data_IF_174583285408
#
_entry.id   IF_174583285408
#
_cell.length_a   1.000
_cell.length_b   1.000
_cell.length_c   1.000
_cell.angle_alpha   90.00
_cell.angle_beta   90.00
_cell.angle_gamma   90.00
#
_symmetry.space_group_name_H-M   'P 1'
#
loop_
_entity.id
_entity.type
_entity.pdbx_description
1 polymer ?
#
# COMPACT_ATOMS: atom_id res chain seq x y z
N UNK A 1 42.66 15.70 61.77
CA UNK A 1 42.80 14.21 61.83
C UNK A 1 41.83 13.13 60.98
N UNK A 2 42.13 13.76 59.67
CA UNK A 2 41.56 12.39 58.40
C UNK A 2 41.46 12.81 56.81
N UNK A 3 42.60 11.85 56.20
CA UNK A 3 42.99 12.07 55.42
C UNK A 3 42.16 11.29 54.51
N UNK A 4 41.50 11.58 53.15
CA UNK A 4 40.76 10.55 52.37
C UNK A 4 40.70 11.39 50.71
N UNK A 5 41.99 10.95 50.54
CA UNK A 5 42.37 10.45 49.26
C UNK A 5 41.23 10.91 47.91
N UNK A 6 42.03 11.33 47.32
CA UNK A 6 41.76 11.44 45.34
C UNK A 6 41.63 10.27 45.27
N UNK A 7 40.95 9.68 44.00
CA UNK A 7 40.85 8.33 43.52
C UNK A 7 40.45 8.89 41.94
N UNK A 8 41.35 8.57 40.61
CA UNK A 8 41.29 8.74 39.54
C UNK A 8 40.66 7.65 39.47
N UNK A 9 39.51 7.54 38.48
CA UNK A 9 38.83 6.56 37.65
C UNK A 9 39.58 6.67 36.48
N UNK A 10 40.42 5.88 35.26
CA UNK A 10 40.72 5.80 34.24
C UNK A 10 39.42 5.02 33.25
N UNK A 11 39.56 5.91 32.46
CA UNK A 11 38.42 5.50 30.96
C UNK A 11 38.47 4.23 30.14
N UNK A 12 38.39 3.43 30.67
CA UNK A 12 38.29 1.99 29.41
C UNK A 12 37.65 1.99 27.86
N UNK A 13 38.08 2.48 26.95
CA UNK A 13 37.37 2.76 25.65
C UNK A 13 37.51 0.90 25.51
N UNK A 14 36.35 0.27 25.61
CA UNK A 14 35.85 -1.27 24.94
C UNK A 14 35.81 -1.02 23.93
N UNK A 15 36.80 -0.95 22.61
CA UNK A 15 36.23 -0.71 21.22
C UNK A 15 35.63 -2.31 20.88
N UNK A 16 34.29 -2.03 20.47
CA UNK A 16 33.53 -2.94 19.71
C UNK A 16 34.23 -3.50 18.99
N UNK A 17 34.29 -4.63 18.34
CA UNK A 17 34.41 -5.27 17.44
C UNK A 17 33.40 -6.01 16.74
N UNK A 18 32.76 -5.10 15.85
CA UNK A 18 31.89 -5.44 14.77
C UNK A 18 32.05 -7.34 14.41
N UNK A 19 31.95 -7.87 14.59
CA UNK A 19 31.52 -9.14 13.95
C UNK A 19 30.53 -9.17 12.72
N UNK A 20 31.04 -9.33 11.79
CA UNK A 20 30.18 -9.52 10.14
C UNK A 20 29.75 -11.07 10.46
N UNK A 21 28.63 -11.21 10.85
CA UNK A 21 27.52 -12.46 10.85
C UNK A 21 27.04 -12.51 9.30
N UNK A 22 27.63 -13.09 8.31
CA UNK A 22 27.13 -12.99 7.23
C UNK A 22 25.68 -14.37 7.83
N UNK A 23 24.79 -14.20 7.27
CA UNK A 23 23.60 -16.03 8.00
C UNK A 23 23.85 -16.31 6.51
N UNK A 24 24.75 -16.99 6.01
CA UNK A 24 24.38 -18.03 4.84
C UNK A 24 23.12 -18.83 5.04
N UNK A 25 21.90 -18.27 4.21
CA UNK A 25 20.97 -18.93 4.02
C UNK A 25 20.82 -20.36 3.14
N UNK A 26 21.32 -21.63 3.47
CA UNK A 26 21.16 -22.91 2.48
C UNK A 26 19.94 -22.72 1.03
N UNK A 27 20.68 -22.44 0.11
CA UNK A 27 19.93 -22.52 -1.26
C UNK A 27 19.32 -23.92 -1.25
N UNK A 28 17.94 -24.14 -2.20
CA UNK A 28 18.31 -25.24 -2.82
C UNK A 28 18.67 -25.49 -3.77
N UNK A 29 19.60 -26.17 -4.22
CA UNK A 29 19.72 -26.02 -5.81
C UNK A 29 18.68 -26.55 -6.31
N UNK A 30 17.90 -25.40 -7.55
CA UNK A 30 17.13 -25.81 -8.32
C UNK A 30 17.81 -26.55 -9.44
N UNK A 31 17.79 -27.28 -10.16
CA UNK A 31 18.09 -28.41 -11.28
C UNK A 31 16.99 -27.55 -12.31
N UNK A 32 16.22 -26.59 -12.14
CA UNK A 32 15.39 -26.29 -13.79
C UNK A 32 15.86 -25.40 -13.79
N UNK A 33 16.22 -25.11 -15.35
CA UNK A 33 16.67 -24.39 -16.22
C UNK A 33 16.81 -22.77 -15.86
N UNK A 34 15.82 -22.26 -15.52
CA UNK A 34 14.99 -20.65 -15.23
C UNK A 34 14.95 -20.34 -13.95
N UNK A 35 15.01 -21.31 -13.07
CA UNK A 35 14.72 -20.99 -11.43
C UNK A 35 15.94 -20.10 -11.04
N UNK A 36 15.89 -18.72 -10.72
CA UNK A 36 16.81 -17.49 -10.25
C UNK A 36 16.96 -18.05 -8.87
N UNK A 37 18.47 -17.97 -8.00
CA UNK A 37 18.75 -17.99 -7.11
C UNK A 37 18.21 -16.58 -6.15
N UNK A 38 17.22 -16.14 -5.57
CA UNK A 38 16.97 -14.95 -5.14
C UNK A 38 17.61 -14.82 -3.90
N UNK A 39 18.26 -13.12 -3.51
CA UNK A 39 19.10 -12.85 -2.61
C UNK A 39 18.28 -11.44 -2.31
N UNK A 40 18.65 -11.00 -0.10
CA UNK A 40 17.90 -10.11 -0.46
C UNK A 40 19.37 -9.16 0.87
N UNK A 41 19.09 -8.16 0.54
CA UNK A 41 19.81 -6.83 1.63
C UNK A 41 19.22 -6.13 1.90
N UNK A 42 19.34 -5.33 3.29
CA UNK A 42 18.92 -4.08 3.95
C UNK A 42 19.71 -3.09 3.21
N UNK A 43 19.28 -2.07 2.63
CA UNK A 43 19.74 -0.88 2.18
C UNK A 43 19.67 0.51 3.13
N UNK A 44 18.42 0.74 3.46
CA UNK A 44 17.95 1.22 4.81
C UNK A 44 17.26 0.76 6.19
N UNK A 45 17.72 1.43 7.01
CA UNK A 45 17.30 0.60 8.66
C UNK A 45 17.28 2.05 9.36
N UNK A 46 16.12 2.14 10.61
CA UNK A 46 15.83 3.42 11.40
C UNK A 46 14.83 3.55 10.97
N UNK A 47 13.65 3.19 10.16
CA UNK A 47 13.01 3.79 9.39
C UNK A 47 11.60 4.03 10.38
N UNK A 48 10.64 4.73 10.52
CA UNK A 48 9.64 4.56 11.32
C UNK A 48 8.22 4.25 9.87
N UNK A 49 8.20 3.11 10.14
CA UNK A 49 6.70 2.53 9.09
C UNK A 49 7.29 2.93 7.98
N UNK A 50 8.10 3.29 7.17
CA UNK A 50 8.18 3.12 5.70
C UNK A 50 7.14 2.21 4.86
N UNK A 51 6.47 2.94 4.23
CA UNK A 51 5.24 3.16 3.14
C UNK A 51 5.13 2.87 2.05
N UNK A 52 6.28 3.57 1.28
CA UNK A 52 6.16 3.20 -0.49
C UNK A 52 7.63 3.92 -0.74
N UNK A 53 7.66 3.64 -2.14
CA UNK A 53 8.92 3.93 -2.35
C UNK A 53 8.34 4.43 -4.26
N UNK A 54 9.42 5.65 -4.80
CA UNK A 54 9.48 6.02 -6.31
C UNK A 54 11.14 5.93 -6.39
N UNK A 55 10.87 5.98 -7.65
CA UNK A 55 12.70 5.95 -8.09
C UNK A 55 12.33 7.08 -9.62
N UNK A 56 13.53 7.87 -9.44
CA UNK A 56 13.90 8.26 -10.89
C UNK A 56 13.87 7.39 -11.97
N UNK A 57 13.88 7.75 -13.39
CA UNK A 57 13.84 6.45 -14.59
C UNK A 57 15.39 6.47 -14.47
N UNK A 58 16.31 7.18 -13.90
CA UNK A 58 17.83 6.60 -14.41
C UNK A 58 18.02 6.67 -13.32
N UNK A 59 17.47 5.88 -11.68
CA UNK A 59 17.77 5.38 -11.13
C UNK A 59 18.80 6.19 -9.74
N UNK A 60 18.90 7.46 -10.49
CA UNK A 60 19.84 8.34 -9.13
C UNK A 60 19.16 8.78 -7.62
N UNK A 61 17.83 8.51 -8.03
CA UNK A 61 17.09 9.01 -6.63
C UNK A 61 15.90 8.36 -6.31
N UNK A 62 15.79 7.75 -5.13
CA UNK A 62 15.07 7.27 -4.30
C UNK A 62 14.43 7.92 -3.39
N UNK A 63 12.83 7.87 -3.30
CA UNK A 63 12.10 9.15 -2.67
C UNK A 63 11.45 7.72 -1.68
N UNK A 64 11.31 7.63 -0.78
CA UNK A 64 9.94 7.22 0.01
C UNK A 64 9.80 7.68 1.17
N UNK A 65 8.47 7.15 1.82
CA UNK A 65 7.47 7.61 2.82
C UNK A 65 7.81 7.59 3.95
N UNK A 66 7.53 7.90 5.56
CA UNK A 66 7.57 6.89 6.57
C UNK A 66 5.94 7.73 7.03
N UNK A 67 5.18 6.70 7.41
CA UNK A 67 3.93 7.48 7.64
C UNK A 67 3.72 8.14 8.30
N UNK A 68 4.45 8.01 9.09
CA UNK A 68 4.48 9.25 10.68
C UNK A 68 5.28 10.36 10.73
N UNK A 69 6.25 10.17 9.75
CA UNK A 69 7.40 11.53 9.51
C UNK A 69 7.09 12.38 8.32
N UNK A 70 7.17 11.62 7.21
CA UNK A 70 7.08 12.47 5.95
C UNK A 70 7.53 11.81 4.69
N UNK A 71 8.24 12.76 3.56
CA UNK A 71 8.54 12.35 2.26
C UNK A 71 10.20 12.89 2.40
N UNK A 72 10.96 11.84 1.82
CA UNK A 72 12.56 11.52 2.17
C UNK A 72 12.63 11.18 0.82
N UNK A 73 14.33 11.89 0.42
CA UNK A 73 14.64 10.94 -0.95
C UNK A 73 16.02 10.57 -0.40
N UNK A 74 16.35 9.39 -0.95
CA UNK A 74 18.00 8.81 -1.20
C UNK A 74 18.83 8.96 -2.38
N UNK A 75 19.76 9.78 -1.97
CA UNK A 75 20.66 9.88 -3.49
C UNK A 75 22.14 9.98 -3.29
N UNK A 76 22.70 9.61 -4.40
CA UNK A 76 24.75 9.49 -4.13
C UNK A 76 25.38 10.22 -3.14
N UNK A 77 24.32 11.51 -2.80
CA UNK A 77 24.98 12.73 -1.65
C UNK A 77 24.58 12.55 -0.78
N UNK A 78 23.45 11.54 -0.35
CA UNK A 78 22.90 11.19 0.88
C UNK A 78 21.27 11.30 1.32
N UNK A 79 20.96 11.14 2.41
CA UNK A 79 19.15 10.94 2.06
C UNK A 79 19.16 12.68 3.23
N UNK A 80 18.14 13.53 2.29
CA UNK A 80 17.57 14.56 2.31
C UNK A 80 15.87 14.19 2.94
N UNK A 81 15.25 15.05 3.96
CA UNK A 81 14.39 14.97 4.53
C UNK A 81 13.08 16.19 3.68
N UNK A 82 12.44 16.34 2.50
CA UNK A 82 11.63 16.80 1.67
C UNK A 82 10.23 18.04 2.64
N UNK A 83 9.46 16.66 2.73
CA UNK A 83 8.17 17.60 3.33
C UNK A 83 8.07 16.78 4.45
N UNK A 84 7.73 17.13 5.51
CA UNK A 84 6.91 16.54 6.76
C UNK A 84 5.26 16.56 7.05
N UNK A 85 5.30 15.46 7.61
CA UNK A 85 3.85 15.60 8.46
C UNK A 85 3.89 16.94 9.94
N UNK A 86 2.83 17.46 10.11
CA UNK A 86 2.54 18.10 10.85
C UNK A 86 3.37 17.34 12.78
N UNK A 87 3.96 18.08 13.24
CA UNK A 87 5.37 17.62 14.55
C UNK A 87 5.90 17.22 13.90
N UNK A 88 6.46 16.81 12.68
CA UNK A 88 8.07 16.21 12.96
C UNK A 88 8.89 17.56 12.63
N UNK A 89 10.37 16.86 12.84
CA UNK A 89 11.17 17.44 12.83
C UNK A 89 12.68 17.25 11.69
N UNK A 90 13.55 18.20 11.63
CA UNK A 90 14.42 17.70 10.43
C UNK A 90 13.87 17.94 8.94
N UNK A 91 13.06 18.42 8.66
CA UNK A 91 12.53 18.08 7.27
C UNK A 91 12.50 19.95 6.41
N UNK A 92 12.93 19.93 5.44
CA UNK A 92 12.95 21.14 4.74
C UNK A 92 11.55 22.01 4.99
N UNK A 93 10.81 21.28 4.61
CA UNK A 93 8.96 21.66 4.87
C UNK A 93 8.57 21.06 5.45
N UNK A 94 6.75 21.61 5.95
CA UNK A 94 5.99 20.81 6.37
C UNK A 94 4.95 21.24 6.18
N UNK A 95 3.84 19.92 6.41
CA UNK A 95 2.00 20.65 6.08
C UNK A 95 1.53 20.74 7.47
N UNK A 96 1.43 21.83 7.98
CA UNK A 96 0.08 21.58 9.09
C UNK A 96 -0.76 21.07 9.17
N UNK A 97 -1.50 20.30 8.43
CA UNK A 97 -2.83 20.37 7.90
C UNK A 97 -2.57 18.58 8.35
N UNK A 98 -1.42 18.29 7.86
CA UNK A 98 -1.01 16.51 7.42
C UNK A 98 -1.02 16.03 8.75
N UNK A 99 -1.80 15.21 9.03
CA UNK A 99 -1.32 13.86 10.50
C UNK A 99 -1.14 12.12 9.54
N UNK A 100 -0.95 11.75 11.11
CA UNK A 100 -1.17 10.45 10.88
C UNK A 100 -2.19 9.72 11.81
N UNK A 101 -2.35 9.07 11.64
CA UNK A 101 -3.80 7.81 12.59
C UNK A 101 -4.16 7.18 12.01
N UNK A 102 -3.84 5.64 13.13
CA UNK A 102 -4.22 4.47 12.76
C UNK A 102 -3.35 3.86 11.23
N UNK A 103 -3.87 3.53 10.74
CA UNK A 103 -3.31 3.04 8.82
C UNK A 103 -2.99 4.49 7.81
N UNK A 104 -3.69 5.72 8.65
CA UNK A 104 -3.45 7.17 7.82
C UNK A 104 -1.93 7.66 7.97
N UNK A 105 -1.63 8.59 7.13
CA UNK A 105 -0.33 9.13 7.67
C UNK A 105 0.20 9.75 5.92
N UNK A 106 1.73 9.76 5.81
CA UNK A 106 1.98 10.14 4.46
C UNK A 106 2.17 8.50 4.01
N UNK A 107 1.50 8.09 2.79
CA UNK A 107 1.32 7.16 2.21
C UNK A 107 2.06 7.09 1.24
N UNK A 108 1.24 6.96 -0.48
CA UNK A 108 1.60 6.76 -1.00
C UNK A 108 2.62 7.98 -2.13
N UNK A 109 3.89 7.64 -3.04
CA UNK A 109 4.26 8.42 -3.59
C UNK A 109 4.90 7.95 -4.98
N UNK A 110 4.58 8.94 -6.21
CA UNK A 110 5.00 8.70 -7.39
C UNK A 110 5.31 9.97 -8.02
N UNK A 111 6.19 9.56 -8.73
CA UNK A 111 7.16 10.38 -9.84
C UNK A 111 5.87 10.45 -11.20
N UNK A 112 5.97 11.68 -11.87
CA UNK A 112 5.33 12.25 -12.86
C UNK A 112 6.17 11.75 -14.37
N UNK A 113 5.41 10.73 -15.16
CA UNK A 113 5.95 10.68 -16.32
C UNK A 113 7.26 11.29 -16.95
N UNK A 114 6.91 12.04 -17.32
CA UNK A 114 7.96 13.63 -17.38
C UNK A 114 8.31 14.01 -16.08
N UNK A 115 8.78 13.34 -15.06
CA UNK A 115 9.95 13.98 -14.37
C UNK A 115 11.21 14.66 -14.43
N UNK A 116 11.57 14.28 -15.52
CA UNK A 116 12.96 14.86 -15.89
C UNK A 116 12.98 15.82 -16.55
N UNK A 117 11.67 16.10 -16.80
CA UNK A 117 11.51 18.02 -17.71
C UNK A 117 10.79 18.52 -16.58
N UNK A 118 9.70 18.22 -15.79
CA UNK A 118 8.50 19.36 -15.22
C UNK A 118 9.03 19.29 -13.37
N UNK A 119 10.02 17.72 -13.31
CA UNK A 119 10.35 17.27 -11.59
C UNK A 119 9.02 17.17 -10.58
N UNK A 120 7.89 17.01 -11.74
CA UNK A 120 6.77 16.56 -10.60
C UNK A 120 6.37 15.66 -9.94
N UNK A 121 6.25 15.67 -8.50
CA UNK A 121 5.86 14.37 -7.64
C UNK A 121 4.78 14.78 -6.94
N UNK A 122 3.90 13.93 -6.53
CA UNK A 122 2.94 13.46 -5.98
C UNK A 122 3.12 12.44 -4.82
N UNK A 123 2.11 12.95 -3.59
CA UNK A 123 1.86 12.44 -2.28
C UNK A 123 0.66 11.65 -2.09
N UNK A 124 0.18 10.96 -1.48
CA UNK A 124 -1.21 10.68 -0.91
C UNK A 124 -0.82 11.13 0.69
N UNK A 125 -1.47 11.62 1.09
CA UNK A 125 -1.73 11.87 2.47
C UNK A 125 -2.77 12.47 3.34
N UNK A 126 -3.35 12.31 4.89
CA UNK A 126 -4.44 12.59 5.34
C UNK A 126 -4.32 13.92 5.76
N UNK A 127 -5.13 14.58 5.31
CA UNK A 127 -5.28 16.05 5.93
C UNK A 127 -6.35 16.66 6.54
N UNK A 128 -6.18 17.54 7.51
CA UNK A 128 -7.33 18.26 8.34
C UNK A 128 -7.96 18.97 7.44
N UNK A 129 -7.21 19.76 6.54
CA UNK A 129 -8.20 20.97 5.51
C UNK A 129 -9.56 20.73 5.12
N UNK A 130 -9.66 19.67 4.79
CA UNK A 130 -10.88 19.34 3.72
C UNK A 130 -11.63 18.87 4.59
N UNK A 131 -11.83 18.31 6.20
CA UNK A 131 -12.87 17.17 6.57
C UNK A 131 -14.00 18.26 6.74
N UNK A 132 -14.71 17.52 6.68
CA UNK A 132 -15.98 17.96 6.82
C UNK A 132 -16.67 18.51 8.20
N UNK A 133 -17.26 19.39 8.41
CA UNK A 133 -17.60 19.87 10.01
C UNK A 133 -18.02 18.58 10.95
N UNK A 134 -17.21 18.24 11.86
CA UNK A 134 -17.29 17.36 13.37
C UNK A 134 -17.92 15.96 12.45
N UNK A 135 -17.70 15.06 11.57
CA UNK A 135 -18.08 13.72 11.28
C UNK A 135 -17.76 13.05 12.46
N UNK A 136 -18.82 13.05 13.24
CA UNK A 136 -19.19 12.05 14.39
C UNK A 136 -19.13 10.13 14.17
N UNK A 137 -19.66 9.99 12.96
CA UNK A 137 -20.05 8.34 12.97
C UNK A 137 -19.55 8.03 11.33
N UNK A 138 -19.89 7.04 10.84
CA UNK A 138 -19.66 6.47 9.54
C UNK A 138 -20.84 7.29 8.98
N UNK A 139 -21.91 7.32 9.05
CA UNK A 139 -23.15 7.82 8.19
C UNK A 139 -22.57 8.91 7.30
N UNK A 140 -22.02 9.72 7.93
CA UNK A 140 -21.93 11.83 7.12
C UNK A 140 -20.16 11.03 6.30
N UNK A 141 -20.55 11.87 4.70
CA UNK A 141 -19.13 12.11 4.30
C UNK A 141 -18.34 13.10 4.84
N UNK A 142 -17.23 11.99 4.63
CA UNK A 142 -16.04 12.67 5.77
C UNK A 142 -15.02 12.72 4.76
N UNK A 143 -14.55 13.49 3.82
CA UNK A 143 -13.07 13.99 3.10
C UNK A 143 -11.94 14.00 4.45
N UNK A 144 -11.05 13.91 3.61
CA UNK A 144 -10.05 14.21 4.26
C UNK A 144 -8.51 13.02 4.45
N UNK A 145 -8.73 12.33 3.29
CA UNK A 145 -7.43 11.98 2.16
C UNK A 145 -7.67 12.69 1.55
N UNK A 146 -6.37 13.56 0.88
CA UNK A 146 -5.92 13.87 -0.53
C UNK A 146 -4.95 13.43 -1.29
N UNK A 147 -4.66 13.65 -2.84
CA UNK A 147 -3.61 13.60 -3.67
C UNK A 147 -3.08 14.99 -3.66
N UNK A 148 -1.51 15.23 -3.54
CA UNK A 148 -0.72 16.44 -3.53
C UNK A 148 0.33 16.58 -4.95
N UNK A 149 0.44 17.16 -5.30
CA UNK A 149 1.39 17.59 -6.57
C UNK A 149 2.36 18.79 -5.86
N UNK A 150 3.93 18.41 -5.67
CA UNK A 150 4.88 19.00 -5.50
C UNK A 150 5.59 19.30 -6.95
N UNK A 151 6.88 19.94 -7.00
CA UNK A 151 7.77 20.67 -7.87
C UNK A 151 8.96 20.04 -7.07
N UNK A 152 9.86 18.87 -7.27
CA UNK A 152 10.98 18.92 -6.55
C UNK A 152 12.00 20.07 -7.24
N UNK A 153 13.44 20.20 -6.45
CA UNK A 153 13.98 20.57 -6.71
C UNK A 153 15.08 20.29 -7.13
N UNK A 154 16.12 20.66 -8.08
CA UNK A 154 17.38 20.39 -8.68
C UNK A 154 18.24 19.19 -8.25
N UNK A 155 18.60 19.65 -6.68
CA UNK A 155 19.48 19.62 -6.05
C UNK A 155 18.86 18.47 -4.97
N UNK A 156 17.82 17.71 -5.13
CA UNK A 156 16.59 17.33 -4.00
C UNK A 156 16.95 16.97 -3.36
N UNK A 157 17.15 18.60 -2.45
CA UNK A 157 16.79 19.28 -1.34
C UNK A 157 15.81 19.58 -0.40
N UNK A 158 14.84 19.97 -1.24
CA UNK A 158 13.26 20.98 -0.88
C UNK A 158 12.18 20.31 -2.27
N UNK A 159 11.12 20.27 -1.65
CA UNK A 159 9.85 20.76 -2.95
C UNK A 159 9.49 21.89 -2.42
N UNK A 160 8.44 22.35 -3.48
CA UNK A 160 8.19 23.80 -3.78
C UNK A 160 6.22 23.45 -4.46
N UNK A 161 5.87 24.34 -4.13
CA UNK A 161 4.73 24.51 -4.92
C UNK A 161 3.24 23.19 -4.69
N UNK A 162 3.10 23.31 -3.39
CA UNK A 162 2.15 22.10 -2.94
C UNK A 162 0.55 22.78 -3.36
N UNK A 163 0.25 21.87 -4.36
CA UNK A 163 -1.41 21.76 -5.23
C UNK A 163 -1.87 20.90 -4.43
N UNK A 164 -2.95 20.34 -3.71
CA UNK A 164 -4.34 19.68 -3.73
C UNK A 164 -4.76 19.38 -4.95
N UNK A 165 -4.67 18.38 -5.97
CA UNK A 165 -5.42 17.62 -7.07
C UNK A 165 -6.66 17.11 -6.62
N UNK A 166 -6.82 16.19 -5.36
CA UNK A 166 -8.10 15.76 -5.34
C UNK A 166 -7.89 15.75 -3.78
N UNK A 167 -8.94 16.55 -3.20
CA UNK A 167 -9.60 16.79 -1.92
C UNK A 167 -10.65 16.32 -1.02
N UNK A 168 -11.11 15.07 -1.83
CA UNK A 168 -12.68 14.66 -1.00
C UNK A 168 -12.99 13.16 -1.35
N UNK A 169 -11.55 12.36 -1.06
CA UNK A 169 -10.94 11.02 -0.69
C UNK A 169 -11.79 11.06 0.36
N UNK A 170 -12.94 9.83 0.85
CA UNK A 170 -13.12 10.15 2.45
C UNK A 170 -11.73 9.44 3.15
N UNK A 171 -12.08 9.52 4.54
CA UNK A 171 -11.49 9.56 5.58
C UNK A 171 -12.54 8.84 6.59
N UNK A 172 -11.87 8.06 7.38
CA UNK A 172 -12.44 7.49 8.95
C UNK A 172 -11.83 8.65 9.92
N UNK A 173 -12.59 9.17 10.84
CA UNK A 173 -12.17 9.77 11.96
C UNK A 173 -12.57 9.46 13.29
N UNK A 174 -13.12 8.38 13.15
CA UNK A 174 -14.31 7.73 14.45
C UNK A 174 -14.09 6.17 15.01
N UNK A 175 -13.79 5.97 16.08
CA UNK A 175 -13.95 5.02 16.01
C UNK A 175 -15.14 4.62 16.05
N UNK A 176 -15.46 2.97 15.84
CA UNK A 176 -16.85 2.39 15.00
C UNK A 176 -16.77 1.51 16.34
N UNK A 177 -18.14 0.50 16.29
CA UNK A 177 -18.51 -0.24 17.21
C UNK A 177 -17.99 -2.06 16.25
N UNK A 178 -17.55 -1.79 15.09
CA UNK A 178 -16.65 -2.85 14.70
C UNK A 178 -15.50 -3.04 15.31
N UNK A 179 -15.24 -4.36 15.59
CA UNK A 179 -14.24 -5.39 15.86
C UNK A 179 -12.70 -4.66 15.89
N UNK A 180 -12.31 -4.77 14.74
CA UNK A 180 -11.55 -4.32 14.14
C UNK A 180 -11.26 -2.55 13.56
N UNK A 181 -10.14 -2.11 13.69
CA UNK A 181 -10.04 -0.97 12.49
C UNK A 181 -10.48 0.58 13.55
N UNK A 182 -9.68 1.18 14.19
CA UNK A 182 -10.05 2.84 14.57
C UNK A 182 -10.05 3.80 13.36
N UNK A 183 -9.89 5.08 14.38
CA UNK A 183 -9.48 6.24 13.10
C UNK A 183 -8.53 6.08 11.94
N UNK A 184 -8.49 6.17 10.92
CA UNK A 184 -7.53 6.08 9.39
C UNK A 184 -8.03 4.57 9.26
N UNK A 185 -8.85 4.10 9.90
CA UNK A 185 -8.89 2.72 9.18
C UNK A 185 -9.36 2.35 7.50
N UNK A 186 -8.85 1.41 6.63
CA UNK A 186 -9.13 1.20 5.19
C UNK A 186 -9.01 2.19 4.20
N UNK A 187 -7.75 3.44 4.79
CA UNK A 187 -7.34 3.96 4.05
C UNK A 187 -6.86 4.67 2.45
N UNK A 188 -6.73 3.28 2.05
CA UNK A 188 -6.04 2.82 1.00
C UNK A 188 -4.73 3.49 0.68
N UNK A 189 -4.11 4.32 -0.29
CA UNK A 189 -3.84 5.13 -0.19
C UNK A 189 -2.57 5.20 -1.18
N UNK A 190 -2.65 3.70 -2.15
CA UNK A 190 -1.13 3.71 -3.02
C UNK A 190 -1.59 4.47 -4.32
N UNK A 191 -0.71 4.86 -4.61
CA UNK A 191 -0.59 5.55 -6.35
C UNK A 191 0.55 5.02 -7.19
N UNK A 192 0.30 5.42 -8.00
CA UNK A 192 0.98 5.03 -9.15
C UNK A 192 0.78 6.07 -10.96
N UNK A 193 1.68 6.03 -11.45
CA UNK A 193 1.74 6.73 -12.63
C UNK A 193 1.67 5.23 -13.45
N UNK A 194 0.45 5.30 -14.66
CA UNK A 194 0.22 4.45 -15.30
C UNK A 194 1.02 4.18 -16.84
N UNK A 195 1.41 3.17 -17.25
CA UNK A 195 1.61 3.09 -18.92
C UNK A 195 1.34 4.62 -19.72
N UNK A 196 0.14 4.86 -19.43
CA UNK A 196 -0.51 5.79 -20.47
C UNK A 196 -0.12 7.37 -19.81
N UNK A 197 0.60 7.42 -18.86
CA UNK A 197 1.02 9.02 -17.80
C UNK A 197 0.02 8.91 -16.71
N UNK A 198 -1.40 8.75 -16.67
CA UNK A 198 -2.34 9.00 -15.81
C UNK A 198 -1.88 8.62 -14.52
N UNK A 199 -2.26 9.24 -13.51
CA UNK A 199 -2.26 8.67 -12.11
C UNK A 199 -3.65 7.73 -11.59
N UNK A 200 -2.93 6.45 -11.16
CA UNK A 200 -4.23 5.72 -10.56
C UNK A 200 -3.89 6.28 -8.82
N UNK A 201 -4.87 5.88 -8.40
CA UNK A 201 -4.96 6.17 -7.16
C UNK A 201 -6.03 5.03 -6.56
N UNK A 202 -5.31 4.10 -5.63
CA UNK A 202 -6.56 3.23 -4.36
C UNK A 202 -6.79 3.92 -3.17
N UNK A 203 -7.94 3.71 -3.11
CA UNK A 203 -9.08 3.96 -1.60
C UNK A 203 -9.67 2.64 -0.71
N UNK A 204 -10.04 2.78 0.45
CA UNK A 204 -10.74 2.02 1.10
C UNK A 204 -11.92 2.31 1.51
N UNK A 205 -12.57 1.67 1.85
CA UNK A 205 -14.28 1.58 1.70
C UNK A 205 -14.49 2.95 3.57
N UNK A 206 -13.69 3.05 4.64
CA UNK A 206 -13.62 3.52 5.55
C UNK A 206 -14.42 3.21 6.57
N UNK A 207 -15.12 1.67 6.60
CA UNK A 207 -16.27 1.21 7.17
C UNK A 207 -17.62 1.95 7.08
N UNK A 208 -18.05 2.13 6.28
CA UNK A 208 -19.10 3.19 5.29
C UNK A 208 -20.03 1.85 4.71
N UNK A 209 -21.02 1.46 4.66
CA UNK A 209 -21.94 0.48 4.35
C UNK A 209 -21.96 0.59 2.85
N UNK A 210 -22.41 1.90 2.63
CA UNK A 210 -22.88 2.52 1.07
C UNK A 210 -21.70 2.56 0.35
N UNK A 211 -20.54 2.88 0.73
CA UNK A 211 -19.15 3.86 0.20
C UNK A 211 -18.83 3.03 -1.32
N UNK A 212 -18.84 1.59 -1.13
CA UNK A 212 -17.85 1.05 -1.95
C UNK A 212 -18.85 0.91 -3.18
N UNK A 213 -19.96 1.11 -3.15
CA UNK A 213 -21.33 1.12 -4.37
C UNK A 213 -22.11 1.87 -4.27
N UNK A 214 -21.50 3.23 -3.97
CA UNK A 214 -22.34 4.82 -4.25
C UNK A 214 -20.92 5.08 -5.23
N UNK A 215 -21.17 4.96 -6.47
CA UNK A 215 -20.05 5.79 -7.46
C UNK A 215 -20.36 7.42 -7.22
N UNK A 216 -20.80 7.85 -6.59
CA UNK A 216 -20.14 9.08 -6.27
C UNK A 216 -19.38 9.84 -5.41
N UNK A 217 -18.87 8.73 -4.52
CA UNK A 217 -17.91 8.78 -3.34
C UNK A 217 -17.31 8.39 -3.68
N UNK A 218 -15.99 9.17 -3.31
CA UNK A 218 -14.77 8.15 -3.12
C UNK A 218 -14.05 7.61 -2.20
N UNK A 219 -14.35 6.55 -2.12
CA UNK A 219 -14.27 5.43 -1.11
C UNK A 219 -14.65 4.03 -1.85
N UNK A 220 -13.75 3.34 -0.97
CA UNK A 220 -13.61 2.15 -1.83
C UNK A 220 -14.00 1.61 -3.62
N UNK A 221 -13.08 2.78 -3.96
CA UNK A 221 -12.90 3.10 -5.37
C UNK A 221 -11.36 2.58 -5.81
N UNK A 222 -11.12 3.01 -7.36
CA UNK A 222 -9.89 3.31 -7.76
C UNK A 222 -10.49 4.04 -8.51
N UNK A 223 -8.98 5.37 -8.80
CA UNK A 223 -9.12 6.46 -9.49
C UNK A 223 -8.20 6.49 -10.80
N UNK A 224 -8.68 7.07 -11.61
CA UNK A 224 -7.98 7.36 -12.80
C UNK A 224 -8.32 8.61 -13.65
N UNK A 225 -6.70 9.51 -13.17
CA UNK A 225 -6.98 10.76 -13.54
C UNK A 225 -5.36 11.60 -13.93
N UNK A 226 -5.94 12.72 -14.28
CA UNK A 226 -4.41 13.30 -15.01
C UNK A 226 -3.73 13.87 -13.44
N UNK A 227 -2.62 14.68 -13.83
CA UNK A 227 -1.42 14.94 -13.02
C UNK A 227 -2.10 16.33 -12.40
N UNK A 228 -3.41 16.99 -12.81
CA UNK A 228 -4.05 17.91 -12.01
C UNK A 228 -5.44 17.60 -11.14
N UNK A 229 -5.78 16.22 -11.46
CA UNK A 229 -6.73 15.64 -10.75
C UNK A 229 -8.52 15.45 -11.38
N UNK A 230 -7.85 16.00 -12.99
CA UNK A 230 -9.27 15.58 -13.63
C UNK A 230 -9.56 14.36 -14.08
N UNK A 231 -10.42 13.67 -14.71
CA UNK A 231 -10.59 12.36 -14.99
C UNK A 231 -10.35 12.07 -16.07
N UNK A 232 -10.16 10.98 -16.13
CA UNK A 232 -9.71 10.71 -17.46
C UNK A 232 -10.53 10.58 -18.73
N UNK A 233 -10.61 10.43 -20.04
CA UNK A 233 -12.31 10.95 -20.43
C UNK A 233 -12.40 9.42 -20.53
N UNK A 234 -11.81 8.50 -21.31
CA UNK A 234 -12.13 7.41 -21.16
C UNK A 234 -12.79 6.90 -19.88
N UNK A 235 -12.66 7.26 -18.87
CA UNK A 235 -13.32 6.43 -17.59
C UNK A 235 -15.18 5.92 -17.80
N UNK A 236 -15.51 5.04 -17.75
CA UNK A 236 -16.89 4.19 -18.34
C UNK A 236 -17.64 4.28 -16.78
N UNK A 237 -17.89 5.43 -16.19
CA UNK A 237 -18.56 5.13 -14.82
C UNK A 237 -20.12 6.22 -14.69
N UNK A 238 -20.89 5.64 -13.71
CA UNK A 238 -21.76 6.44 -14.19
C UNK A 238 -21.94 8.00 -13.05
N UNK A 239 -21.40 7.82 -12.14
CA UNK A 239 -21.21 8.72 -10.90
C UNK A 239 -19.97 9.63 -11.50
N UNK A 240 -19.35 9.69 -10.31
CA UNK A 240 -17.80 10.55 -10.33
C UNK A 240 -16.64 9.93 -11.59
N UNK A 241 -16.45 10.86 -12.44
CA UNK A 241 -16.00 10.40 -13.49
C UNK A 241 -14.42 10.22 -13.27
N UNK A 242 -14.12 10.47 -12.16
CA UNK A 242 -12.49 10.37 -12.02
C UNK A 242 -12.34 8.67 -11.12
N UNK A 243 -13.36 7.97 -10.93
CA UNK A 243 -13.29 6.52 -10.92
C UNK A 243 -13.14 5.61 -12.15
N UNK A 244 -12.21 4.76 -12.11
CA UNK A 244 -11.89 3.86 -12.79
C UNK A 244 -12.85 2.62 -12.77
N UNK A 245 -12.60 2.12 -11.42
CA UNK A 245 -13.25 0.78 -10.56
C UNK A 245 -14.01 1.13 -9.61
N UNK A 246 -14.95 0.58 -8.93
CA UNK A 246 -15.53 0.86 -7.48
C UNK A 246 -15.29 -0.35 -7.01
N UNK A 247 -16.55 -0.89 -5.84
CA UNK A 247 -16.85 -2.25 -5.11
C UNK A 247 -15.75 -2.74 -4.35
N UNK A 248 -14.31 -1.60 -3.74
CA UNK A 248 -13.31 -2.01 -3.34
C UNK A 248 -13.67 -1.82 -1.66
N UNK A 249 -13.15 -2.89 -1.09
CA UNK A 249 -12.78 -2.47 0.86
C UNK A 249 -11.51 -1.79 0.89
N UNK A 250 -10.49 -1.84 0.80
CA UNK A 250 -9.58 -1.11 1.10
C UNK A 250 -7.49 -1.43 -0.04
N UNK A 251 -7.89 -0.91 -0.93
CA UNK A 251 -6.37 -1.11 -1.99
C UNK A 251 -5.50 -0.91 -1.22
N UNK A 252 -4.70 -2.01 -1.06
CA UNK A 252 -3.44 -1.02 -0.35
C UNK A 252 -2.15 -1.59 -1.70
N UNK A 253 -2.32 -1.88 -2.88
CA UNK A 253 -1.44 -2.43 -4.11
C UNK A 253 -2.30 -1.97 -4.83
N UNK A 254 -1.47 -1.48 -5.97
CA UNK A 254 -1.19 -1.51 -7.38
C UNK A 254 -0.26 -1.62 -8.63
N UNK A 255 -0.17 -2.17 -9.47
CA UNK A 255 0.72 -2.09 -10.55
C UNK A 255 0.46 -2.83 -11.85
N UNK A 256 1.16 -2.85 -12.74
CA UNK A 256 0.61 -2.52 -14.50
C UNK A 256 1.33 -3.99 -15.01
N UNK A 257 0.43 -4.82 -15.27
CA UNK A 257 0.96 -6.11 -16.21
C UNK A 257 2.26 -5.26 -17.15
N UNK A 258 3.22 -6.05 -17.22
CA UNK A 258 4.28 -5.39 -18.54
C UNK A 258 3.80 -5.63 -19.76
N UNK A 259 2.83 -7.10 -19.95
CA UNK A 259 2.83 -7.75 -21.45
C UNK A 259 1.36 -6.86 -22.14
N UNK A 260 0.62 -6.53 -21.47
CA UNK A 260 -0.77 -5.58 -21.82
C UNK A 260 -1.39 -3.87 -21.03
N UNK A 261 -0.35 -3.82 -20.31
CA UNK A 261 -0.26 -2.64 -19.71
C UNK A 261 -1.71 -2.56 -18.43
N UNK A 262 -2.52 -4.03 -18.80
CA UNK A 262 -3.36 -4.25 -17.11
C UNK A 262 -3.16 -4.12 -16.15
N UNK A 263 -4.04 -2.78 -15.29
CA UNK A 263 -4.08 -2.89 -13.76
C UNK A 263 -4.32 -4.03 -13.16
N UNK A 264 -3.61 -3.90 -12.09
CA UNK A 264 -4.12 -5.23 -11.19
C UNK A 264 -3.82 -4.34 -9.80
N UNK A 265 -4.99 -4.84 -8.98
CA UNK A 265 -4.99 -4.34 -7.05
C UNK A 265 -4.45 -5.57 -6.62
N UNK A 266 -3.57 -5.19 -5.16
CA UNK A 266 -3.88 -6.34 -4.16
C UNK A 266 -4.74 -5.18 -2.70
N UNK A 267 -5.61 -6.32 -2.69
CA UNK A 267 -6.84 -5.68 -1.34
C UNK A 267 -6.88 -6.43 -0.35
N UNK A 268 -6.66 -5.80 0.94
CA UNK A 268 -7.46 -6.86 2.11
C UNK A 268 -8.39 -7.06 2.28
N UNK A 269 -9.19 -8.58 2.28
CA UNK A 269 -10.11 -8.89 2.30
C UNK A 269 -10.57 -8.59 4.11
N UNK A 270 -11.86 -9.08 4.58
CA UNK A 270 -12.09 -8.71 6.45
C UNK A 270 -11.64 -10.15 6.46
N UNK A 271 -12.24 -10.70 7.63
CA UNK A 271 -11.58 -11.98 8.28
C UNK A 271 -11.65 -13.26 7.48
N UNK A 272 -11.78 -12.80 5.50
CA UNK A 272 -11.56 -13.95 5.16
C UNK A 272 -10.93 -13.02 3.68
N UNK A 273 -10.28 -14.09 2.54
CA UNK A 273 -10.02 -13.65 1.01
C UNK A 273 -9.68 -12.22 0.84
N UNK A 274 -8.74 -12.05 1.10
CA UNK A 274 -7.94 -11.06 0.13
C UNK A 274 -7.80 -11.67 -1.14
N UNK A 275 -7.49 -10.24 -2.05
CA UNK A 275 -7.87 -10.74 -3.20
C UNK A 275 -6.37 -9.88 -4.40
N UNK A 276 -6.08 -10.46 -5.13
CA UNK A 276 -5.66 -9.67 -6.55
C UNK A 276 -6.62 -9.72 -7.50
N UNK A 277 -7.16 -8.24 -8.26
CA UNK A 277 -8.36 -8.25 -9.21
C UNK A 277 -7.51 -7.74 -10.05
N UNK A 278 -8.10 -7.91 -11.97
CA UNK A 278 -7.55 -7.68 -12.69
C UNK A 278 -9.00 -6.57 -13.05
N UNK A 279 -8.13 -5.04 -13.19
CA UNK A 279 -9.47 -3.82 -13.38
C UNK A 279 -9.89 -4.37 -14.31
N UNK A 280 -10.89 -3.59 -14.72
CA UNK A 280 -11.95 -2.92 -16.07
C UNK A 280 -12.57 -2.33 -15.63
N UNK A 281 -12.40 -1.26 -16.76
CA UNK A 281 -12.87 0.17 -16.23
C UNK A 281 -14.63 -0.14 -16.64
N UNK A 282 -14.68 0.57 -15.72
CA UNK A 282 -15.87 1.29 -14.66
C UNK A 282 -16.65 -0.22 -14.06
N UNK A 283 -15.98 -1.69 -14.01
CA UNK A 283 -16.01 -3.13 -13.00
C UNK A 283 -16.62 -2.47 -11.73
N UNK A 284 -17.08 -3.63 -11.16
CA UNK A 284 -17.29 -3.52 -9.81
C UNK A 284 -16.46 -4.63 -9.25
N UNK A 285 -15.68 -4.38 -8.14
CA UNK A 285 -14.98 -5.29 -7.80
C UNK A 285 -15.96 -6.46 -6.25
N UNK A 286 -16.89 -6.13 -6.05
CA UNK A 286 -18.37 -6.53 -6.09
C UNK A 286 -18.37 -6.80 -3.87
N UNK A 287 -17.65 -5.63 -3.70
CA UNK A 287 -17.57 -5.63 -1.80
C UNK A 287 -18.65 -4.49 -1.97
N UNK A 288 -19.63 -5.47 -0.73
CA UNK A 288 -21.11 -4.45 -0.78
C UNK A 288 -21.49 -4.66 0.68
N UNK A 289 -20.46 -4.13 1.56
CA UNK A 289 -21.36 -4.40 2.93
C UNK A 289 -22.19 -3.22 3.41
N UNK A 290 -23.17 -2.98 2.85
CA UNK A 290 -24.46 -2.50 3.57
C UNK A 290 -24.98 -3.32 3.97
N UNK A 291 -25.41 -2.65 5.21
CA UNK A 291 -27.19 -3.53 5.67
C UNK A 291 -28.05 -4.13 5.17
N UNK A 292 -29.10 -4.71 5.38
CA UNK A 292 -30.31 -4.94 5.06
C UNK A 292 -30.18 -5.16 3.19
N UNK A 293 -28.77 -5.73 2.41
CA UNK A 293 -29.08 -5.53 1.46
C UNK A 293 -28.21 -7.41 1.07
N UNK A 294 -28.83 -8.12 0.14
CA UNK A 294 -28.38 -9.96 -0.24
C UNK A 294 -28.84 -10.69 1.00
N UNK A 295 -30.14 -10.37 1.66
CA UNK A 295 -30.42 -11.51 2.98
C UNK A 295 -29.81 -11.09 4.23
N UNK A 296 -28.99 -10.25 4.26
CA UNK A 296 -28.26 -10.12 5.30
C UNK A 296 -28.98 -8.85 6.41
N UNK A 297 -29.12 -9.12 7.61
CA UNK A 297 -29.66 -8.59 9.12
C UNK A 297 -29.41 -6.54 8.96
N UNK A 298 -29.75 -6.18 9.94
CA UNK A 298 -28.80 -5.14 10.72
C UNK A 298 -27.60 -5.41 11.21
N UNK A 299 -26.75 -4.60 10.56
CA UNK A 299 -25.20 -5.02 11.09
C UNK A 299 -24.66 -3.27 12.07
N UNK A 300 -23.63 -3.65 13.08
CA UNK A 300 -23.48 -2.74 13.88
C UNK A 300 -22.65 -1.33 12.93
N UNK A 301 -23.01 -0.06 13.47
CA UNK A 301 -22.53 0.80 12.69
C UNK A 301 -22.94 0.42 11.17
N UNK A 302 -24.04 -0.24 10.77
CA UNK A 302 -24.74 -0.27 9.33
C UNK A 302 -23.53 -0.82 8.03
N UNK A 303 -22.71 -1.39 8.84
CA UNK A 303 -21.68 -1.93 8.19
C UNK A 303 -21.36 -3.35 8.24
N UNK A 304 -21.32 -4.57 7.43
CA UNK A 304 -21.67 -5.60 7.63
C UNK A 304 -20.29 -6.58 7.29
N UNK A 305 -19.18 -5.64 7.18
CA UNK A 305 -17.82 -6.55 6.77
C UNK A 305 -17.08 -7.09 7.50
N UNK A 306 -17.35 -7.44 9.11
CA UNK A 306 -16.85 -7.92 10.12
C UNK A 306 -18.28 -9.71 10.52
N UNK A 307 -19.17 -9.53 9.56
CA UNK A 307 -20.25 -10.43 9.62
C UNK A 307 -19.90 -11.92 8.83
N UNK A 308 -20.67 -12.92 9.66
CA UNK A 308 -21.27 -12.70 10.74
C UNK A 308 -20.60 -13.42 11.95
N UNK A 309 -20.75 -13.01 13.39
CA UNK A 309 -20.32 -12.75 14.72
C UNK A 309 -18.60 -12.33 14.52
N UNK A 310 -19.08 -11.03 14.61
CA UNK A 310 -17.60 -10.29 14.29
C UNK A 310 -16.78 -10.69 15.20
N UNK A 311 -16.70 -11.57 16.52
CA UNK A 311 -15.76 -11.96 17.68
C UNK A 311 -15.56 -13.25 17.63
N UNK A 312 -16.90 -13.91 17.53
CA UNK A 312 -16.43 -15.36 17.20
C UNK A 312 -15.56 -16.05 16.14
N UNK A 313 -15.51 -17.30 16.72
CA UNK A 313 -14.85 -18.22 16.01
C UNK A 313 -15.27 -19.01 14.41
N UNK A 314 -15.33 -18.13 13.29
CA UNK A 314 -16.89 -18.79 12.61
C UNK A 314 -15.51 -19.13 11.51
N UNK A 315 -15.91 -20.32 10.32
CA UNK A 315 -15.22 -20.81 9.79
C UNK A 315 -15.11 -19.95 8.32
N UNK A 316 -13.86 -19.64 7.41
CA UNK A 316 -13.97 -18.46 6.78
C UNK A 316 -14.89 -18.38 5.96
N UNK A 317 -15.51 -19.60 5.10
CA UNK A 317 -15.84 -20.11 4.09
C UNK A 317 -17.95 -19.41 4.45
N UNK A 318 -18.35 -19.69 5.93
CA UNK A 318 -19.48 -18.96 6.72
C UNK A 318 -19.32 -17.62 5.97
N UNK A 319 -18.39 -17.17 6.43
CA UNK A 319 -18.36 -15.51 6.60
C UNK A 319 -18.26 -15.23 5.15
N UNK A 320 -17.29 -15.59 4.18
CA UNK A 320 -17.91 -15.40 2.87
C UNK A 320 -18.63 -15.73 1.98
N UNK A 321 -19.46 -16.38 2.60
CA UNK A 321 -20.86 -16.90 2.04
C UNK A 321 -22.01 -15.65 2.72
N UNK A 322 -21.73 -15.66 4.19
CA UNK A 322 -22.53 -14.32 4.22
C UNK A 322 -22.69 -12.71 3.74
N UNK A 323 -21.03 -12.47 3.90
CA UNK A 323 -20.23 -11.05 2.89
C UNK A 323 -19.16 -11.32 2.30
N UNK A 324 -19.42 -11.78 1.24
CA UNK A 324 -18.13 -12.10 -0.05
C UNK A 324 -17.95 -10.73 -0.13
N UNK A 325 -16.18 -10.40 -0.49
CA UNK A 325 -15.38 -10.04 -1.39
C UNK A 325 -15.72 -9.63 -2.29
N UNK A 326 -15.94 -10.33 -3.48
CA UNK A 326 -16.44 -10.40 -4.75
C UNK A 326 -18.07 -10.70 -4.36
N UNK A 327 -18.94 -9.76 -4.61
CA UNK A 327 -20.27 -10.77 -4.71
C UNK A 327 -21.15 -11.10 -6.06
N UNK A 328 -21.34 -12.01 -6.10
CA UNK A 328 -21.72 -12.63 -7.58
C UNK A 328 -23.34 -12.01 -8.02
N UNK A 329 -23.80 -11.56 -7.20
CA UNK A 329 -25.13 -11.16 -7.69
C UNK A 329 -25.08 -9.13 -8.27
N UNK A 330 -23.64 -9.08 -8.12
CA UNK A 330 -23.52 -8.19 -9.04
C UNK A 330 -23.12 -8.75 -10.95
N UNK A 331 -23.93 -8.12 -11.52
CA UNK A 331 -23.82 -8.52 -13.26
C UNK A 331 -22.60 -7.50 -13.85
N UNK A 332 -22.01 -7.24 -13.50
CA UNK A 332 -20.62 -6.07 -13.44
C UNK A 332 -19.95 -6.63 -12.92
N UNK A 333 -19.54 -7.52 -11.97
CA UNK A 333 -18.47 -8.31 -11.18
C UNK A 333 -17.24 -8.82 -11.92
N UNK A 334 -16.29 -7.42 -11.76
CA UNK A 334 -14.94 -7.61 -11.74
C UNK A 334 -14.62 -9.45 -10.71
N UNK A 335 -14.69 -10.67 -11.53
CA UNK A 335 -14.04 -11.49 -10.48
C UNK A 335 -12.17 -11.32 -10.31
N UNK A 336 -12.21 -11.97 -9.16
CA UNK A 336 -10.58 -11.64 -8.35
C UNK A 336 -9.89 -13.21 -9.16
N UNK A 337 -8.51 -12.65 -9.31
CA UNK A 337 -7.57 -13.67 -10.21
C UNK A 337 -7.22 -14.54 -9.28
N UNK A 338 -7.16 -13.81 -7.75
CA UNK A 338 -6.69 -14.95 -6.53
C UNK A 338 -7.28 -14.38 -5.51
N UNK A 339 -7.69 -15.20 -4.55
CA UNK A 339 -8.43 -14.68 -3.02
C UNK A 339 -8.48 -15.37 -2.05
N UNK A 340 -6.78 -15.65 -1.69
CA UNK A 340 -6.07 -16.21 -0.55
C UNK A 340 -6.88 -17.28 -0.06
N UNK A 341 -7.55 -18.47 -0.83
CA UNK A 341 -8.08 -19.53 -0.01
C UNK A 341 -8.91 -19.42 1.09
N UNK A 342 -9.85 -18.17 0.98
CA UNK A 342 -10.44 -17.88 2.11
C UNK A 342 -9.74 -16.89 3.37
N UNK A 343 -8.52 -16.95 3.40
CA UNK A 343 -8.26 -16.21 4.41
C UNK A 343 -8.02 -14.46 4.33
N UNK A 344 -7.79 -14.08 5.45
CA UNK A 344 -7.25 -12.45 5.02
C UNK A 344 -5.86 -12.38 6.21
N UNK A 345 -4.73 -12.30 5.61
CA UNK A 345 -3.46 -12.31 5.63
C UNK A 345 -3.14 -10.90 5.33
N UNK A 346 -3.66 -10.22 4.88
CA UNK A 346 -3.26 -8.36 4.71
C UNK A 346 -2.29 -8.49 3.31
N UNK A 347 -3.18 -8.33 2.20
CA UNK A 347 -2.20 -8.30 1.15
C UNK A 347 -1.91 -6.93 1.08
N UNK A 348 -0.42 -6.57 1.48
CA UNK A 348 -0.18 -4.61 1.07
C UNK A 348 0.15 -4.65 -0.44
N UNK A 349 1.46 -4.25 -0.71
CA UNK A 349 1.74 -3.55 -2.35
C UNK A 349 1.47 -4.63 -3.18
N UNK A 350 1.65 -4.27 -4.60
CA UNK A 350 1.97 -5.31 -5.28
C UNK A 350 3.41 -4.69 -6.37
N UNK A 351 3.72 -5.58 -7.38
CA UNK A 351 4.77 -5.28 -8.22
C UNK A 351 4.99 -6.06 -9.32
N UNK A 352 4.71 -5.93 -10.37
CA UNK A 352 4.77 -6.98 -11.82
C UNK A 352 6.70 -6.80 -11.51
N UNK A 353 7.38 -8.11 -11.22
CA UNK A 353 8.59 -8.12 -11.58
C UNK A 353 9.26 -8.05 -13.30
N UNK A 354 9.99 -7.08 -13.48
CA UNK A 354 10.76 -6.98 -14.67
C UNK A 354 12.50 -7.35 -14.76
N UNK A 355 12.44 -7.96 -16.00
CA UNK A 355 14.07 -8.32 -16.24
C UNK A 355 14.38 -9.69 -16.48
N UNK A 356 14.94 -10.00 -17.61
CA UNK A 356 15.26 -11.48 -17.75
C UNK A 356 16.40 -12.05 -16.59
N UNK A 357 16.66 -11.40 -15.41
CA UNK A 357 17.19 -11.95 -14.43
C UNK A 357 16.37 -12.55 -13.63
N UNK A 358 15.13 -12.33 -13.40
CA UNK A 358 13.92 -12.89 -12.57
C UNK A 358 13.47 -14.41 -13.07
N UNK A 359 14.16 -14.58 -13.96
CA UNK A 359 14.10 -15.91 -15.11
C UNK A 359 12.34 -16.50 -15.48
N UNK A 360 12.09 -17.67 -15.00
CA UNK A 360 10.92 -17.79 -14.68
C UNK A 360 9.98 -16.86 -14.12
N UNK A 361 10.15 -16.22 -13.10
CA UNK A 361 9.25 -15.19 -11.87
C UNK A 361 9.30 -14.25 -13.43
N UNK A 362 9.53 -13.55 -13.93
CA UNK A 362 9.38 -12.24 -15.03
C UNK A 362 8.04 -12.05 -15.49
N UNK A 363 7.79 -10.97 -15.72
CA UNK A 363 6.21 -10.54 -15.68
C UNK A 363 5.27 -11.13 -14.61
N UNK A 364 5.67 -12.16 -13.80
CA UNK A 364 4.64 -12.37 -12.56
C UNK A 364 4.52 -10.88 -11.49
N UNK A 365 3.08 -11.08 -10.88
CA UNK A 365 3.28 -10.00 -9.59
C UNK A 365 3.62 -10.24 -8.54
N UNK A 366 4.05 -9.62 -7.99
CA UNK A 366 4.74 -9.98 -6.50
C UNK A 366 3.57 -8.99 -5.23
N UNK A 367 2.93 -9.22 -4.42
CA UNK A 367 2.36 -9.26 -3.53
C UNK A 367 2.65 -9.47 -1.67
N UNK A 368 3.21 -8.38 -1.28
CA UNK A 368 3.82 -8.37 0.08
C UNK A 368 2.04 -8.99 0.58
N UNK A 369 2.44 -9.56 1.99
CA UNK A 369 1.27 -10.02 2.67
C UNK A 369 1.68 -10.08 4.68
N UNK A 370 1.16 -9.32 4.77
CA UNK A 370 1.63 -8.80 5.89
C UNK A 370 1.10 -9.29 7.65
N UNK A 371 0.08 -10.11 7.62
CA UNK A 371 -0.50 -10.34 8.79
C UNK A 371 0.25 -11.24 9.81
N UNK A 372 -0.33 -11.19 11.12
CA UNK A 372 0.50 -11.15 12.28
C UNK A 372 0.04 -12.66 12.84
N UNK A 373 -1.07 -13.26 11.94
CA UNK A 373 -1.85 -14.64 12.29
C UNK A 373 -2.50 -13.90 13.50
N UNK A 374 -4.47 -14.01 13.22
CA UNK A 374 -4.97 -13.35 14.48
C UNK A 374 -6.73 -14.35 13.98
N UNK A 375 -7.23 -15.06 14.89
CA UNK A 375 -8.55 -15.69 14.46
C UNK A 375 -8.53 -16.62 13.54
N UNK A 376 -6.99 -17.67 13.66
CA UNK A 376 -6.90 -19.01 13.33
C UNK A 376 -6.91 -18.49 12.06
N UNK A 377 -5.91 -17.45 11.00
CA UNK A 377 -5.30 -17.21 10.02
C UNK A 377 -3.81 -17.61 10.17
N UNK A 378 -3.40 -17.93 9.01
CA UNK A 378 -1.39 -17.93 9.44
C UNK A 378 -0.98 -16.90 9.43
N UNK A 379 0.47 -16.51 9.84
CA UNK A 379 0.91 -15.85 9.35
C UNK A 379 1.11 -15.39 8.07
N UNK A 380 1.15 -13.73 8.05
CA UNK A 380 1.36 -13.48 6.46
C UNK A 380 2.62 -13.26 5.94
N UNK A 381 3.59 -12.57 7.10
CA UNK A 381 4.65 -12.08 6.80
C UNK A 381 5.98 -12.53 5.86
N UNK A 382 5.30 -12.09 4.60
CA UNK A 382 6.17 -12.88 3.53
C UNK A 382 5.62 -11.84 2.42
N UNK A 383 6.19 -12.55 1.10
CA UNK A 383 5.95 -11.53 -0.54
C UNK A 383 5.51 -13.11 -1.09
N UNK A 384 4.36 -12.74 -1.30
CA UNK A 384 4.33 -13.77 -2.90
C UNK A 384 4.56 -13.64 -3.91
N UNK A 385 4.81 -14.58 -4.44
CA UNK A 385 4.76 -14.08 -6.50
C UNK A 385 3.72 -15.18 -7.44
N UNK A 386 2.77 -14.36 -8.08
CA UNK A 386 1.56 -14.94 -8.67
C UNK A 386 1.59 -14.95 -10.11
N UNK A 387 1.58 -16.24 -10.42
CA UNK A 387 1.93 -16.22 -12.08
C UNK A 387 0.65 -16.48 -12.61
N UNK A 388 -0.20 -15.19 -13.21
CA UNK A 388 -1.47 -14.80 -13.45
C UNK A 388 -1.60 -15.27 -14.73
N UNK A 389 -2.91 -16.13 -14.97
CA UNK A 389 -2.99 -16.17 -16.86
C UNK A 389 -3.34 -15.31 -17.20
N UNK A 390 -3.43 -15.35 -18.44
CA UNK A 390 -2.84 -14.06 -19.51
C UNK A 390 -4.53 -13.25 -19.39
N UNK A 391 -5.65 -14.00 -19.83
CA UNK A 391 -6.87 -13.40 -19.70
C UNK A 391 -6.91 -12.58 -17.99
N UNK A 392 -6.16 -12.71 -17.05
CA UNK A 392 -6.27 -12.04 -16.46
C UNK A 392 -7.21 -12.96 -14.79
N UNK A 393 -8.17 -13.74 -14.85
CA UNK A 393 -9.23 -13.88 -14.32
C UNK A 393 -8.90 -15.24 -13.61
N UNK A 394 -7.40 -15.58 -13.27
CA UNK A 394 -7.20 -16.95 -12.63
C UNK A 394 -5.98 -17.09 -12.43
N UNK A 395 -5.01 -17.42 -11.42
CA UNK A 395 -3.73 -18.23 -11.01
C UNK A 395 -3.03 -19.53 -11.81
N UNK A 396 -2.14 -19.24 -12.31
CA UNK A 396 -1.34 -20.38 -12.75
C UNK A 396 -0.89 -21.21 -11.83
N UNK A 397 -0.21 -20.22 -10.36
CA UNK A 397 0.73 -20.79 -9.39
C UNK A 397 0.99 -19.64 -8.60
N UNK A 398 1.25 -19.98 -7.21
CA UNK A 398 1.44 -18.70 -6.43
C UNK A 398 2.45 -19.21 -5.39
N UNK A 399 3.78 -18.85 -5.28
CA UNK A 399 4.85 -19.02 -4.66
C UNK A 399 5.30 -18.15 -3.78
N UNK A 400 5.75 -18.80 -2.45
CA UNK A 400 6.39 -17.94 -1.15
C UNK A 400 7.65 -17.28 -2.01
N UNK A 401 8.29 -16.38 -1.76
CA UNK A 401 9.14 -15.96 -2.04
C UNK A 401 10.96 -16.31 -1.06
N UNK A 402 11.47 -16.99 -1.46
CA UNK A 402 12.18 -17.69 -0.32
C UNK A 402 13.38 -16.42 0.32
N UNK A 403 12.75 -15.56 0.96
CA UNK A 403 13.61 -14.64 1.60
C UNK A 403 13.37 -14.88 3.19
N UNK A 404 13.79 -14.24 4.20
CA UNK A 404 13.30 -13.97 5.44
C UNK A 404 11.89 -13.24 5.62
N UNK A 405 11.35 -14.13 6.73
CA UNK A 405 10.32 -13.49 7.38
C UNK A 405 9.80 -12.14 7.81
N UNK A 406 9.07 -11.20 7.29
CA UNK A 406 8.93 -9.87 7.61
C UNK A 406 7.44 -9.13 7.33
N UNK A 407 6.91 -8.26 7.81
CA UNK A 407 6.12 -7.32 7.63
C UNK A 407 6.05 -6.29 6.43
N UNK A 408 6.32 -7.13 5.09
CA UNK A 408 6.67 -5.99 3.76
C UNK A 408 5.39 -5.08 3.35
N UNK A 409 5.46 -4.18 3.31
CA UNK A 409 4.59 -3.33 3.20
C UNK A 409 4.56 -2.36 1.64
N UNK A 410 6.02 -1.69 1.28
CA UNK A 410 5.81 -1.14 -0.01
C UNK A 410 6.61 -1.82 -0.99
N UNK A 411 6.08 -2.30 -2.22
CA UNK A 411 6.94 -2.58 -3.58
C UNK A 411 6.78 -2.24 -4.17
N UNK A 412 8.15 -2.16 -5.00
CA UNK A 412 8.43 -1.20 -5.59
C UNK A 412 9.84 -1.53 -6.83
N UNK A 413 9.84 -1.91 -8.44
CA UNK A 413 10.62 -1.95 -9.21
C UNK A 413 11.52 -1.35 -9.29
N UNK A 414 12.99 -1.37 -9.20
CA UNK A 414 13.98 -0.47 -9.68
C UNK A 414 14.33 -0.57 -11.03
N UNK A 415 14.57 0.52 -11.30
CA UNK A 415 14.50 0.44 -13.13
C UNK A 415 15.70 0.36 -13.55
N UNK A 416 16.73 -0.07 -13.49
CA UNK A 416 18.44 -0.37 -14.02
C UNK A 416 18.59 -1.48 -13.76
N UNK A 417 18.80 -1.70 -12.30
CA UNK A 417 18.75 -3.13 -11.59
C UNK A 417 18.33 -4.15 -11.54
N UNK A 418 16.87 -3.85 -11.58
CA UNK A 418 15.76 -4.78 -12.28
C UNK A 418 15.53 -5.10 -10.75
N UNK A 419 15.91 -4.81 -9.66
CA UNK A 419 15.84 -5.70 -8.35
C UNK A 419 14.08 -5.38 -7.53
N UNK A 420 13.56 -6.31 -7.02
CA UNK A 420 12.35 -5.84 -5.90
C UNK A 420 13.06 -5.17 -4.61
N UNK A 421 12.47 -4.04 -4.76
CA UNK A 421 12.68 -2.75 -3.34
C UNK A 421 11.53 -2.91 -2.39
N UNK A 422 11.75 -3.55 -1.50
CA UNK A 422 10.50 -3.41 -0.63
C UNK A 422 10.72 -2.70 0.97
N UNK A 423 9.48 -2.30 1.54
CA UNK A 423 9.63 -1.34 2.61
C UNK A 423 8.80 -2.37 4.10
N UNK A 424 9.47 -2.16 5.54
CA UNK A 424 8.65 -3.06 6.17
C UNK A 424 8.48 -2.33 7.27
N UNK A 425 7.15 -2.97 8.08
CA UNK A 425 6.82 -2.53 9.17
C UNK A 425 8.42 -2.30 10.60
N UNK A 426 8.96 -3.03 10.19
CA UNK A 426 10.38 -2.96 11.23
C UNK A 426 11.05 -1.79 11.14
N UNK A 427 10.73 -1.46 10.02
CA UNK A 427 11.85 0.06 9.86
C UNK A 427 12.66 -0.14 9.22
N UNK A 428 12.63 -0.94 7.64
CA UNK A 428 13.90 -1.44 6.80
C UNK A 428 13.49 -1.35 5.39
N UNK A 429 14.16 -1.27 4.50
CA UNK A 429 14.65 -1.06 3.02
C UNK A 429 14.54 -2.11 2.55
N UNK A 430 14.72 -3.20 1.61
CA UNK A 430 15.33 -4.01 1.37
C UNK A 430 15.25 -3.79 -0.10
N UNK A 431 16.81 -4.58 -0.65
CA UNK A 431 16.64 -4.66 -2.13
C UNK A 431 16.65 -6.16 -1.89
N UNK A 432 15.94 -6.56 -3.27
CA UNK A 432 15.80 -8.16 -3.11
C UNK A 432 16.25 -8.51 -4.63
N UNK A 433 17.31 -9.12 -5.12
CA UNK A 433 17.51 -9.46 -6.49
C UNK A 433 17.91 -10.90 -6.76
N UNK A 434 17.78 -11.37 -8.01
CA UNK A 434 17.73 -12.49 -8.93
C UNK A 434 18.66 -12.99 -8.92
N UNK A 435 19.24 -13.60 -9.35
CA UNK A 435 21.03 -14.05 -10.19
C UNK A 435 20.12 -15.51 -10.84
#
# INVERSE_FOLDING_TARGET
>A
MKIINKLNLFSAVLASIMMLIGASSYALKGNGKDVPKIGSMIIMSGLENPWDIAFTNDGKAMFYTEKTKGLSVKTGSGVHALYGIKGSSGYADKGDDLYADGQAGMLGVALDANFKKNRTLYLYSTSTKYRGGQCKTNFERCDGNIVMKFTVAKDFKSVSNRTDIVKDIQYKPFKSDQPFGGPGAHNGGRIRVGPEGYLWVGTGDRHRGICPQDNSLLCGVVLRIDGDGNPHPGNKIKGDKRIYTYGHRNVQGIDFRPSDGRAFTAEHGPWHNDEITALVNGGNGGWAPEQLVGGRGKCPDEYCGYEPQQMEGVTPAIRAAYMPMSDTRFKDLMPPAWNNNGYSQGTGSAAFLKGSNWGLYEGRLAAGIMGIGFGGSPTGLRIDIYDIADDGLSMKSVIHMPIESKRFRGLRMGPHDNALYATTDEGEIYKISAQ
#
